data_IF_744905648712
#
_entry.id   IF_744905648712
#
_cell.length_a   1.000
_cell.length_b   1.000
_cell.length_c   1.000
_cell.angle_alpha   90.00
_cell.angle_beta   90.00
_cell.angle_gamma   90.00
#
_symmetry.space_group_name_H-M   'P 1'
#
loop_
_entity.id
_entity.type
_entity.pdbx_description
1 polymer ?
#
# COMPACT_ATOMS: atom_id res chain seq x y z
N UNK A 1 -13.79 -14.14 16.89
CA UNK A 1 -13.69 -13.03 15.93
C UNK A 1 -15.42 -13.16 16.05
N UNK A 2 -16.73 -12.85 15.76
CA UNK A 2 -17.78 -13.17 15.34
C UNK A 2 -17.94 -12.48 13.67
N UNK A 3 -18.64 -13.34 13.03
CA UNK A 3 -18.71 -13.84 11.46
C UNK A 3 -19.65 -12.26 11.49
N UNK A 4 -20.41 -12.04 12.28
CA UNK A 4 -21.47 -10.96 11.83
C UNK A 4 -20.96 -9.21 11.62
N UNK A 5 -20.07 -9.06 12.39
CA UNK A 5 -19.21 -7.76 12.00
C UNK A 5 -18.44 -7.67 11.14
N UNK A 6 -18.50 -8.49 9.76
CA UNK A 6 -17.39 -8.46 8.44
C UNK A 6 -18.33 -8.68 7.04
N UNK A 7 -18.25 -8.14 6.22
CA UNK A 7 -19.10 -7.85 5.01
C UNK A 7 -18.10 -9.08 4.39
N UNK A 8 -18.84 -10.16 3.41
CA UNK A 8 -18.38 -11.27 2.79
C UNK A 8 -17.06 -10.65 1.55
N UNK A 9 -16.37 -11.82 1.64
CA UNK A 9 -15.11 -11.79 0.70
C UNK A 9 -15.48 -12.05 -0.67
N UNK A 10 -15.54 -11.12 -1.62
CA UNK A 10 -15.86 -11.77 -2.92
C UNK A 10 -14.81 -12.66 -3.31
N UNK A 11 -15.89 -13.56 -4.29
CA UNK A 11 -14.56 -14.77 -5.13
C UNK A 11 -13.95 -14.15 -6.14
N UNK A 12 -13.02 -15.36 -6.61
CA UNK A 12 -12.34 -14.50 -7.93
C UNK A 12 -13.29 -14.70 -9.22
N UNK A 13 -14.18 -15.77 -9.17
CA UNK A 13 -15.12 -15.00 -10.48
C UNK A 13 -16.36 -14.61 -9.90
N UNK A 14 -16.13 -14.03 -9.19
CA UNK A 14 -17.42 -12.38 -8.95
C UNK A 14 -16.68 -11.33 -9.07
N UNK A 15 -15.37 -10.99 -8.93
CA UNK A 15 -14.56 -9.68 -9.81
C UNK A 15 -14.38 -9.62 -11.05
N UNK A 16 -14.73 -8.36 -11.35
CA UNK A 16 -14.52 -8.24 -13.13
C UNK A 16 -12.98 -7.93 -12.78
N UNK A 17 -13.01 -8.45 -14.50
CA UNK A 17 -11.52 -8.43 -15.01
C UNK A 17 -10.31 -6.62 -14.85
N UNK A 18 -11.34 -5.72 -15.29
CA UNK A 18 -10.97 -4.51 -14.43
C UNK A 18 -10.63 -4.79 -13.33
N UNK A 19 -11.30 -5.28 -12.41
CA UNK A 19 -10.98 -4.65 -10.83
C UNK A 19 -9.79 -5.78 -10.40
N UNK A 20 -9.66 -6.52 -11.08
CA UNK A 20 -8.56 -7.31 -10.71
C UNK A 20 -7.17 -6.87 -11.32
N UNK A 21 -7.17 -5.78 -12.49
CA UNK A 21 -5.93 -5.22 -12.80
C UNK A 21 -5.94 -3.82 -12.08
N UNK A 22 -6.75 -3.26 -11.43
CA UNK A 22 -6.75 -2.17 -10.20
C UNK A 22 -6.03 -2.72 -9.32
N UNK A 23 -6.74 -3.72 -8.32
CA UNK A 23 -5.63 -4.29 -7.29
C UNK A 23 -4.52 -4.78 -7.60
N UNK A 24 -4.11 -5.56 -8.80
CA UNK A 24 -2.94 -5.63 -9.33
C UNK A 24 -2.00 -4.41 -9.24
N UNK A 25 -2.60 -3.05 -10.37
CA UNK A 25 -1.65 -2.09 -9.96
C UNK A 25 -1.31 -1.85 -8.75
N UNK A 26 -2.00 -1.88 -7.74
CA UNK A 26 -1.49 -1.30 -6.35
C UNK A 26 -0.26 -1.26 -6.17
N UNK A 27 0.43 -2.85 -6.39
CA UNK A 27 1.48 -2.99 -6.19
C UNK A 27 2.82 -2.82 -6.89
N UNK A 28 2.42 -3.17 -8.15
CA UNK A 28 3.32 -2.68 -9.47
C UNK A 28 3.49 -1.05 -9.42
N UNK A 29 2.57 -0.20 -8.83
CA UNK A 29 3.01 1.66 -8.26
C UNK A 29 4.53 1.66 -8.18
N UNK A 30 4.97 0.75 -7.32
CA UNK A 30 6.46 1.21 -6.77
C UNK A 30 7.21 1.14 -8.17
N UNK A 31 7.16 0.69 -9.04
CA UNK A 31 7.96 0.13 -10.35
C UNK A 31 7.76 1.93 -11.32
N UNK A 32 7.01 2.73 -11.25
CA UNK A 32 6.02 3.70 -12.12
C UNK A 32 7.54 4.86 -11.59
N UNK A 33 7.80 4.94 -10.34
CA UNK A 33 8.89 6.32 -9.84
C UNK A 33 9.80 5.68 -9.80
N UNK A 34 10.39 4.55 -10.34
CA UNK A 34 11.70 3.91 -10.78
C UNK A 34 12.10 4.11 -12.18
N UNK A 35 11.09 4.04 -12.87
CA UNK A 35 10.83 4.69 -14.06
C UNK A 35 11.25 6.05 -14.61
N UNK A 36 10.52 7.14 -13.72
CA UNK A 36 10.94 8.33 -13.43
C UNK A 36 11.99 9.34 -12.96
N UNK A 37 12.87 8.32 -12.45
CA UNK A 37 14.60 8.92 -12.19
C UNK A 37 14.92 10.21 -11.59
N UNK A 38 14.12 10.06 -10.34
CA UNK A 38 13.64 11.16 -9.23
C UNK A 38 13.77 10.33 -7.55
N UNK A 39 14.32 11.03 -6.77
CA UNK A 39 14.39 10.34 -5.28
C UNK A 39 13.71 9.87 -4.98
N UNK A 40 13.74 8.39 -5.22
CA UNK A 40 12.92 6.93 -5.04
C UNK A 40 12.18 7.19 -3.56
N UNK A 41 12.35 7.53 -2.40
CA UNK A 41 11.24 7.16 -1.23
C UNK A 41 10.28 8.03 -1.49
N UNK A 42 9.97 9.24 -1.37
CA UNK A 42 9.14 10.12 -1.23
C UNK A 42 7.69 9.85 -2.51
N UNK A 43 8.31 9.57 -3.14
CA UNK A 43 7.61 9.75 -4.74
C UNK A 43 7.01 8.21 -4.77
N UNK A 44 7.64 7.16 -4.30
CA UNK A 44 7.23 5.63 -4.25
C UNK A 44 5.49 6.12 -3.04
N UNK A 45 5.84 6.51 -2.05
CA UNK A 45 4.88 6.65 -0.88
C UNK A 45 3.82 8.17 -1.79
N UNK A 46 4.06 8.47 -1.96
CA UNK A 46 3.14 9.88 -2.95
C UNK A 46 2.08 8.81 -3.68
N UNK A 47 2.91 8.09 -4.39
CA UNK A 47 2.54 7.30 -5.88
C UNK A 47 1.47 6.28 -4.98
N UNK A 48 1.38 5.67 -3.86
CA UNK A 48 0.94 4.59 -3.03
C UNK A 48 -0.17 5.49 -2.45
N UNK A 49 0.09 6.77 -1.90
CA UNK A 49 -0.97 7.72 -1.24
C UNK A 49 -1.96 7.86 -2.42
N UNK A 50 -1.58 8.51 -3.83
CA UNK A 50 -2.59 8.86 -4.80
C UNK A 50 -3.64 7.53 -5.21
N UNK A 51 -2.58 6.47 -5.62
CA UNK A 51 -3.31 5.47 -6.01
C UNK A 51 -4.52 4.92 -4.81
N UNK A 52 -4.45 4.82 -3.57
CA UNK A 52 -5.41 4.37 -2.76
C UNK A 52 -6.22 5.37 -2.62
N UNK A 53 -6.22 6.87 -2.61
CA UNK A 53 -7.62 8.01 -2.96
C UNK A 53 -8.04 7.24 -3.96
N UNK A 54 -7.28 7.46 -5.04
CA UNK A 54 -8.12 6.97 -6.64
C UNK A 54 -9.00 6.00 -6.48
N UNK A 55 -8.71 4.59 -5.58
CA UNK A 55 -9.36 3.46 -5.78
C UNK A 55 -10.42 3.20 -4.75
N UNK A 56 -9.93 4.15 -3.40
CA UNK A 56 -10.57 3.77 -2.27
C UNK A 56 -12.30 4.06 -2.62
N UNK A 57 -12.79 4.34 -3.58
CA UNK A 57 -14.16 4.43 -3.37
C UNK A 57 -14.85 2.92 -4.24
N UNK A 58 -13.70 2.17 -5.44
CA UNK A 58 -14.23 1.09 -5.56
C UNK A 58 -14.77 0.09 -4.89
N UNK A 59 -14.69 -1.31 -5.47
CA UNK A 59 -14.81 -2.32 -4.54
C UNK A 59 -14.29 -2.58 -3.15
N UNK A 60 -14.55 -3.25 -2.45
CA UNK A 60 -13.98 -4.07 -1.53
C UNK A 60 -12.61 -5.07 -1.68
N UNK A 61 -12.31 -5.30 -2.77
CA UNK A 61 -11.01 -6.34 -2.94
C UNK A 61 -10.19 -5.33 -3.52
N UNK A 62 -10.55 -4.43 -4.29
CA UNK A 62 -9.82 -3.10 -5.05
C UNK A 62 -8.83 -2.67 -3.62
N UNK A 63 -9.58 -2.16 -3.11
CA UNK A 63 -9.92 -1.21 -1.65
C UNK A 63 -8.87 -1.77 -0.77
N UNK A 64 -9.04 -3.18 -0.89
CA UNK A 64 -8.23 -3.81 0.67
C UNK A 64 -6.88 -3.70 0.03
N UNK A 65 -6.42 -4.25 -1.90
CA UNK A 65 -5.50 -4.71 -2.12
C UNK A 65 -4.41 -2.84 -2.27
N UNK A 66 -5.46 -1.66 -2.75
CA UNK A 66 -4.76 -0.68 -2.49
C UNK A 66 -4.68 -0.58 -1.24
N UNK A 67 -4.95 -0.39 -0.10
CA UNK A 67 -4.66 -0.57 1.04
C UNK A 67 -3.64 -1.02 1.74
N UNK A 68 -3.31 -2.84 1.32
CA UNK A 68 -2.49 -2.85 1.73
C UNK A 68 -1.09 -2.71 1.20
N UNK A 69 -0.81 -2.47 -0.02
CA UNK A 69 0.17 -2.12 -0.68
C UNK A 69 0.69 -0.83 -0.56
N UNK A 70 -0.30 0.36 0.19
CA UNK A 70 -0.06 1.43 0.90
C UNK A 70 0.88 1.58 2.08
N UNK A 71 0.13 0.76 2.97
CA UNK A 71 0.35 0.43 4.47
C UNK A 71 1.60 -0.04 4.16
N UNK A 72 1.77 -1.52 3.61
CA UNK A 72 3.28 -2.45 3.76
C UNK A 72 4.30 -1.57 3.08
N UNK A 73 3.80 -0.09 2.28
CA UNK A 73 4.96 0.61 1.68
C UNK A 73 5.59 1.78 2.90
N UNK A 74 4.57 1.84 3.68
CA UNK A 74 5.41 3.07 4.65
C UNK A 74 6.79 2.69 5.59
N UNK A 75 7.16 1.19 6.01
CA UNK A 75 8.29 1.05 6.26
C UNK A 75 8.99 1.49 5.39
N UNK A 76 9.14 1.02 4.26
CA UNK A 76 9.77 0.99 3.27
C UNK A 76 10.42 2.42 3.04
N UNK A 77 9.35 3.15 2.72
CA UNK A 77 9.64 4.38 2.47
C UNK A 77 10.29 5.48 3.15
N UNK A 78 9.95 4.92 4.54
CA UNK A 78 11.12 5.43 5.42
C UNK A 78 12.51 5.51 5.95
N UNK A 79 12.84 3.62 5.62
CA UNK A 79 13.65 3.08 5.81
C UNK A 79 14.64 3.76 4.72
N UNK A 80 13.98 4.25 3.45
CA UNK A 80 14.49 4.82 2.27
C UNK A 80 15.03 6.13 2.28
N UNK A 81 13.90 6.89 3.40
CA UNK A 81 14.16 8.45 3.11
C UNK A 81 15.35 8.47 4.15
N UNK A 82 15.45 7.84 5.71
CA UNK A 82 16.53 7.80 6.01
C UNK A 82 18.04 7.49 5.73
N UNK A 83 18.21 7.04 4.64
CA UNK A 83 18.96 6.23 4.10
C UNK A 83 19.66 7.74 3.04
N UNK A 84 18.45 7.78 2.26
CA UNK A 84 18.82 8.96 1.49
C UNK A 84 19.24 10.44 1.92
N UNK A 85 18.72 10.90 3.20
CA UNK A 85 18.93 12.47 4.10
C UNK A 85 20.44 12.08 4.44
N UNK A 86 20.81 11.04 5.06
CA UNK A 86 22.09 10.53 5.29
C UNK A 86 22.92 10.29 4.52
N UNK A 87 22.63 9.57 3.52
CA UNK A 87 23.54 9.83 1.94
C UNK A 87 24.07 11.51 1.65
N UNK A 88 23.04 11.81 1.58
CA UNK A 88 22.99 13.85 0.84
C UNK A 88 24.12 14.23 1.90
N UNK A 89 23.66 14.25 3.43
CA UNK A 89 24.68 14.41 4.61
C UNK A 89 26.64 14.43 4.47
N UNK A 90 26.49 12.86 4.23
CA UNK A 90 27.89 12.38 3.55
C UNK A 90 28.56 12.99 2.23
N UNK A 91 27.66 12.83 1.18
CA UNK A 91 28.09 14.09 0.02
C UNK A 91 28.15 15.44 0.15
N UNK A 92 26.95 15.60 -0.06
CA UNK A 92 27.07 17.20 0.45
C UNK A 92 27.62 18.39 1.71
N UNK A 93 27.40 17.02 2.83
CA UNK A 93 28.05 18.15 4.07
C UNK A 93 29.44 17.45 5.07
N UNK A 94 30.32 16.75 3.93
CA UNK A 94 31.84 16.41 4.76
C UNK A 94 31.52 15.23 5.80
N UNK A 95 30.18 14.39 5.90
CA UNK A 95 29.98 13.79 7.06
C UNK A 95 30.65 12.77 6.81
N UNK A 96 31.05 11.38 7.55
CA UNK A 96 32.11 10.79 7.55
C UNK A 96 31.01 9.42 6.87
N UNK A 97 32.17 8.19 5.92
CA UNK A 97 31.28 7.26 5.29
C UNK A 97 31.29 6.49 6.50
N UNK A 98 30.42 6.03 7.06
CA UNK A 98 30.92 4.72 8.35
C UNK A 98 30.34 3.08 8.28
N UNK A 99 30.95 2.14 8.94
CA UNK A 99 30.56 1.21 8.88
C UNK A 99 28.82 1.09 9.48
N UNK A 100 28.59 1.86 10.37
CA UNK A 100 27.04 2.36 10.63
C UNK A 100 26.32 1.99 9.55
N UNK A 101 26.65 3.16 8.76
CA UNK A 101 25.99 3.59 7.24
C UNK A 101 25.65 2.33 6.31
N UNK A 102 26.90 1.81 5.98
CA UNK A 102 26.70 0.90 5.45
C UNK A 102 25.96 -0.48 5.90
N UNK A 103 26.15 -0.82 7.12
CA UNK A 103 25.19 -1.83 7.53
C UNK A 103 23.92 -0.91 7.45
N UNK A 104 23.39 -0.01 7.86
CA UNK A 104 22.02 0.63 7.56
C UNK A 104 21.66 -0.09 5.97
N UNK A 105 22.47 0.67 4.73
CA UNK A 105 22.28 0.30 3.81
C UNK A 105 21.85 -0.80 2.87
N UNK A 106 22.40 -1.71 3.56
CA UNK A 106 22.40 -3.34 3.75
C UNK A 106 20.74 -3.68 4.39
N UNK A 107 20.52 -3.06 5.25
CA UNK A 107 19.27 -3.47 5.92
C UNK A 107 17.53 -2.68 5.11
N UNK A 108 18.28 -1.48 4.38
CA UNK A 108 17.64 -1.10 3.71
C UNK A 108 17.53 -1.77 2.21
N UNK A 109 18.29 -1.97 1.30
CA UNK A 109 18.77 -2.80 0.67
C UNK A 109 17.66 -4.42 0.61
N UNK A 110 17.70 -5.02 1.87
CA UNK A 110 16.74 -6.66 2.43
C UNK A 110 15.56 -6.08 2.14
N UNK A 111 15.23 -4.87 3.04
CA UNK A 111 13.90 -4.32 3.36
C UNK A 111 13.00 -4.46 1.96
N UNK A 112 13.76 -3.52 0.89
CA UNK A 112 13.59 -3.08 -0.13
C UNK A 112 12.94 -4.30 -0.98
N UNK A 113 13.96 -5.35 -1.25
CA UNK A 113 13.88 -6.79 -2.01
C UNK A 113 12.78 -7.70 -1.47
N UNK A 114 12.71 -7.42 -0.40
CA UNK A 114 11.62 -8.26 0.46
C UNK A 114 9.95 -7.61 0.25
N UNK A 115 10.04 -6.19 0.28
CA UNK A 115 8.99 -5.56 -0.12
C UNK A 115 8.48 -5.81 -1.62
N UNK A 116 9.72 -6.07 -2.64
CA UNK A 116 9.63 -6.44 -3.97
C UNK A 116 8.79 -7.54 -3.81
N UNK A 117 9.27 -8.32 -3.33
CA UNK A 117 9.15 -10.02 -3.42
C UNK A 117 7.52 -10.05 -3.23
N UNK A 118 7.35 -9.73 -2.31
CA UNK A 118 5.87 -9.39 -1.29
C UNK A 118 4.41 -8.89 -2.33
N UNK A 119 5.30 -7.90 -3.05
CA UNK A 119 4.10 -6.96 -3.89
C UNK A 119 3.99 -7.91 -5.21
N UNK A 120 5.36 -8.07 -5.54
CA UNK A 120 5.05 -9.57 -6.85
C UNK A 120 4.43 -10.36 -6.69
N UNK A 121 4.03 -11.15 -5.47
CA UNK A 121 3.04 -12.39 -5.18
C UNK A 121 1.89 -11.85 -5.30
N UNK A 122 1.52 -10.50 -4.65
CA UNK A 122 0.34 -10.03 -4.23
C UNK A 122 -0.27 -9.44 -5.87
N UNK A 123 0.54 -8.95 -6.84
CA UNK A 123 0.19 -8.61 -7.93
C UNK A 123 -0.18 -9.66 -8.72
N UNK A 124 0.28 -10.68 -8.80
CA UNK A 124 -0.05 -12.37 -9.51
C UNK A 124 -1.42 -12.41 -8.50
N UNK A 125 -1.52 -13.01 -7.72
CA UNK A 125 -2.89 -12.94 -6.52
C UNK A 125 -3.79 -12.22 -7.03
N UNK A 126 -3.80 -11.09 -6.86
CA UNK A 126 -4.94 -9.72 -7.22
C UNK A 126 -5.08 -10.37 -8.85
N UNK A 127 -4.40 -10.31 -9.77
CA UNK A 127 -4.78 -10.75 -10.75
C UNK A 127 -5.28 -11.91 -10.98
N UNK A 128 -5.30 -12.55 -10.31
CA UNK A 128 -6.48 -14.32 -10.47
C UNK A 128 -7.29 -13.63 -9.72
N UNK A 129 -7.78 -12.35 -9.22
CA UNK A 129 -8.72 -11.98 -8.12
C UNK A 129 -8.82 -13.48 -6.27
N UNK A 130 -7.65 -13.07 -6.29
CA UNK A 130 -7.29 -13.77 -4.92
C UNK A 130 -6.53 -12.86 -3.75
N UNK A 131 -7.26 -13.16 -2.52
CA UNK A 131 -6.96 -12.40 -2.00
C UNK A 131 -5.57 -12.98 -1.18
N UNK A 132 -4.71 -12.13 -0.85
CA UNK A 132 -3.17 -12.83 -0.80
C UNK A 132 -2.92 -11.30 0.82
N UNK A 133 -2.62 -11.63 2.46
CA UNK A 133 -2.48 -11.02 2.94
C UNK A 133 -0.79 -11.41 3.62
N UNK A 134 -0.54 -9.75 3.32
CA UNK A 134 0.63 -9.80 4.21
C UNK A 134 1.04 -9.63 5.63
N UNK A 135 1.87 -10.17 5.88
CA UNK A 135 2.64 -9.73 7.60
C UNK A 135 1.83 -8.67 8.01
N UNK A 136 1.28 -8.68 9.23
CA UNK A 136 0.33 -7.57 9.48
C UNK A 136 -0.89 -6.47 8.76
N UNK A 137 0.06 -6.20 7.95
CA UNK A 137 -0.73 -5.63 6.56
C UNK A 137 -1.98 -6.11 5.98
N UNK A 138 -1.92 -6.95 5.81
CA UNK A 138 -2.94 -7.89 4.95
C UNK A 138 -4.47 -8.06 6.42
N UNK A 139 -3.91 -8.06 7.62
CA UNK A 139 -4.46 -8.11 8.86
C UNK A 139 -5.35 -7.01 8.62
N UNK A 140 -4.53 -5.63 9.01
CA UNK A 140 -4.74 -4.56 9.09
C UNK A 140 -6.20 -3.44 7.95
N UNK A 141 -5.27 -3.62 6.93
CA UNK A 141 -6.20 -3.48 5.46
C UNK A 141 -7.74 -4.17 5.59
N UNK A 142 -7.56 -5.69 6.16
CA UNK A 142 -9.07 -6.38 6.08
C UNK A 142 -10.07 -5.63 7.11
N UNK A 143 -9.69 -5.51 8.36
CA UNK A 143 -9.91 -4.76 8.86
C UNK A 143 -10.53 -3.59 9.46
N UNK A 144 -10.04 -2.88 8.33
CA UNK A 144 -10.09 -1.50 8.01
C UNK A 144 -11.20 -1.59 6.97
N UNK A 145 -11.00 -2.36 5.99
CA UNK A 145 -12.02 -2.51 4.31
C UNK A 145 -13.14 -3.33 4.40
N UNK A 146 -13.45 -4.35 5.35
CA UNK A 146 -14.92 -5.36 5.49
C UNK A 146 -15.08 -5.22 7.07
N UNK A 147 -14.76 -4.46 7.67
CA UNK A 147 -15.72 -4.11 8.80
C UNK A 147 -16.82 -2.82 8.79
N UNK A 148 -17.83 -3.63 8.97
CA UNK A 148 -18.95 -3.19 8.80
C UNK A 148 -19.18 -1.93 9.75
N UNK A 149 -18.84 -0.87 9.04
CA UNK A 149 -19.64 0.62 9.96
C UNK A 149 -20.81 0.17 10.49
N UNK A 150 -21.00 0.32 11.79
CA UNK A 150 -22.24 0.61 12.69
C UNK A 150 -22.47 2.01 13.07
N UNK A 151 -22.69 2.41 11.74
CA UNK A 151 -22.91 3.84 11.59
C UNK A 151 -24.79 4.12 12.22
N UNK A 152 -24.61 4.50 13.64
CA UNK A 152 -26.30 4.82 13.86
C UNK A 152 -26.57 5.80 12.97
N UNK A 153 -27.91 5.58 12.20
CA UNK A 153 -28.26 6.19 11.48
C UNK A 153 -29.16 7.49 11.86
N UNK A 154 -27.98 8.74 12.02
CA UNK A 154 -29.36 9.83 12.07
C UNK A 154 -29.40 10.64 10.34
N UNK A 155 -30.40 9.72 9.67
CA UNK A 155 -30.35 10.42 8.45
C UNK A 155 -31.04 11.61 8.83
N UNK A 156 -30.24 12.41 7.95
CA UNK A 156 -30.25 13.73 8.16
C UNK A 156 -30.96 13.69 6.52
N UNK A 157 -32.64 13.63 6.67
CA UNK A 157 -33.09 14.12 5.39
C UNK A 157 -33.80 15.13 5.37
N UNK A 158 -33.04 15.28 3.90
CA UNK A 158 -33.12 16.97 2.82
C UNK A 158 -34.86 17.56 2.47
N UNK A 159 -34.86 18.53 3.69
CA UNK A 159 -36.40 18.85 2.99
C UNK A 159 -36.21 19.82 1.55
N UNK A 160 -37.47 19.85 0.69
CA UNK A 160 -37.78 20.80 0.12
C UNK A 160 -37.89 21.94 0.22
N UNK A 161 -37.19 23.44 -0.22
CA UNK A 161 -37.63 24.56 0.31
C UNK A 161 -38.88 25.18 0.73
N UNK A 162 -39.23 25.65 1.56
CA UNK A 162 -40.66 25.73 2.12
C UNK A 162 -41.33 26.88 1.07
#
# INVERSE_FOLDING_TARGET
>A
MTVDNYQSIPQPDEIDIREKEDAMGAYLMMFAALGAGLPLPILNLIAAIIYYYINKGKSLFVRFHALQSLLSQLPTSLLNAVAVFWGLRIIFLDYPFTDVFKGYLWLVGIANLLYIIFSLIGAVKARKGEMYYFILFGRLSYQSVFKKKSFEQNRIVNQPPK
#
